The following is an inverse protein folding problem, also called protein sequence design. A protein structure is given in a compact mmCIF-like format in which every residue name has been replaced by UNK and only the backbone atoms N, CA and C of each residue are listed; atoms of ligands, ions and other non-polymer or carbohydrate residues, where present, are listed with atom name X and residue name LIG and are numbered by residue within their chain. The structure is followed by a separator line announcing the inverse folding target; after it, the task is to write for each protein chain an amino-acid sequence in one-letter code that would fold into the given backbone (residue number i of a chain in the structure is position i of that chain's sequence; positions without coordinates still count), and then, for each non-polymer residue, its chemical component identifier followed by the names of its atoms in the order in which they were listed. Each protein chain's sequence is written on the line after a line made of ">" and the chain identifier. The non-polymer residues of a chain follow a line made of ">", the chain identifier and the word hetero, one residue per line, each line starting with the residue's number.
data_IF_286196756954
#
_entry.id   IF_286196756954
#
_cell.length_a   1.000
_cell.length_b   1.000
_cell.length_c   1.000
_cell.angle_alpha   90.00
_cell.angle_beta   90.00
_cell.angle_gamma   90.00
#
_symmetry.space_group_name_H-M   'P 1'
#
loop_
_entity.id
_entity.type
_entity.pdbx_description
1 polymer ?
#
# COMPACT_ATOMS: atom_id res chain seq x y z
N UNK A 1 6.76 16.53 -21.27
CA UNK A 1 6.17 17.00 -19.97
C UNK A 1 6.58 16.19 -18.82
N UNK A 2 7.79 16.79 -18.22
CA UNK A 2 8.45 16.41 -16.45
C UNK A 2 7.21 15.84 -15.56
N UNK A 3 6.87 14.30 -15.14
CA UNK A 3 6.42 13.92 -14.40
C UNK A 3 6.80 14.26 -13.00
N UNK A 4 7.80 15.14 -12.65
CA UNK A 4 7.73 15.30 -11.29
C UNK A 4 7.36 16.68 -10.89
N UNK A 5 6.55 17.73 -11.85
CA UNK A 5 6.51 18.97 -11.95
C UNK A 5 4.64 19.26 -12.69
N UNK A 6 4.48 18.05 -13.29
CA UNK A 6 3.31 18.14 -13.89
C UNK A 6 2.07 16.90 -13.78
N UNK A 7 0.99 17.23 -13.20
CA UNK A 7 0.04 15.77 -12.51
C UNK A 7 -0.88 16.19 -13.63
N UNK A 8 -1.83 15.57 -14.76
CA UNK A 8 -3.00 15.84 -15.10
C UNK A 8 -4.07 16.07 -13.32
N UNK A 9 -5.26 16.90 -13.72
CA UNK A 9 -6.34 17.47 -12.81
C UNK A 9 -6.88 15.81 -12.57
N UNK A 10 -6.89 15.28 -13.48
CA UNK A 10 -7.90 14.09 -12.70
C UNK A 10 -6.29 12.85 -11.79
N UNK A 11 -5.44 12.70 -12.02
CA UNK A 11 -4.69 12.26 -10.93
C UNK A 11 -4.22 13.48 -9.93
N UNK A 12 -4.58 14.52 -9.63
CA UNK A 12 -4.42 14.82 -8.63
C UNK A 12 -5.32 15.03 -7.64
N UNK A 13 -6.35 15.03 -8.21
CA UNK A 13 -7.98 14.51 -7.67
C UNK A 13 -7.59 13.02 -6.95
N UNK A 14 -7.59 12.17 -7.66
CA UNK A 14 -7.42 10.87 -7.68
C UNK A 14 -6.41 10.74 -6.33
N UNK A 15 -4.59 11.21 -6.86
CA UNK A 15 -3.96 11.22 -5.62
C UNK A 15 -4.53 12.05 -4.12
N UNK A 16 -5.35 12.96 -4.34
CA UNK A 16 -6.03 13.12 -2.73
C UNK A 16 -6.94 13.28 -2.40
N UNK A 17 -7.84 12.19 -3.01
CA UNK A 17 -8.55 11.13 -2.31
C UNK A 17 -8.25 10.40 -2.13
N UNK A 18 -7.28 9.62 -2.60
CA UNK A 18 -6.70 8.15 -1.92
C UNK A 18 -5.56 8.54 -0.91
N UNK A 19 -5.16 9.71 -0.81
CA UNK A 19 -3.57 9.93 0.20
C UNK A 19 -4.68 10.36 1.52
N UNK A 20 -5.78 11.30 1.51
CA UNK A 20 -6.28 12.43 2.18
C UNK A 20 -7.74 11.79 2.83
N UNK A 21 -8.25 11.01 1.80
CA UNK A 21 -9.96 10.25 2.23
C UNK A 21 -9.61 8.52 2.78
N UNK A 22 -9.28 8.04 1.66
CA UNK A 22 -8.96 6.73 1.52
C UNK A 22 -8.26 6.23 2.65
N UNK A 23 -6.94 6.61 2.23
CA UNK A 23 -6.11 5.91 3.41
C UNK A 23 -6.40 6.31 4.83
N UNK A 24 -6.41 7.62 5.77
CA UNK A 24 -7.30 7.91 6.69
C UNK A 24 -8.28 7.17 7.06
N UNK A 25 -9.17 6.99 6.15
CA UNK A 25 -10.76 6.00 6.46
C UNK A 25 -10.29 4.44 6.47
N UNK A 26 -9.51 3.93 5.75
CA UNK A 26 -8.90 2.77 6.28
C UNK A 26 -7.76 2.45 7.45
N UNK A 27 -7.25 3.12 7.90
CA UNK A 27 -6.63 3.12 8.96
C UNK A 27 -7.42 3.34 10.17
N UNK A 28 -8.44 4.04 10.08
CA UNK A 28 -9.77 4.20 11.20
C UNK A 28 -10.20 2.95 11.23
N UNK A 29 -11.07 2.74 10.49
CA UNK A 29 -11.57 1.46 10.53
C UNK A 29 -10.90 0.48 10.65
N UNK A 30 -9.72 0.12 10.42
CA UNK A 30 -8.85 -1.09 10.67
C UNK A 30 -8.12 -1.17 11.91
N UNK A 31 -8.03 -0.21 12.53
CA UNK A 31 -7.29 -0.23 13.83
C UNK A 31 -8.51 -0.45 14.92
N UNK A 32 -9.95 -0.39 14.52
CA UNK A 32 -11.20 -0.71 15.53
C UNK A 32 -11.57 -2.20 15.35
N UNK A 33 -10.88 -3.20 14.22
CA UNK A 33 -10.48 -4.72 13.73
C UNK A 33 -9.40 -4.65 14.20
N UNK A 34 -8.42 -4.33 14.74
CA UNK A 34 -7.30 -5.11 15.05
C UNK A 34 -7.02 -5.07 16.33
N UNK A 35 -6.28 -6.19 17.17
CA UNK A 35 -6.01 -6.36 18.21
C UNK A 35 -5.61 -5.33 19.24
N UNK A 36 -5.53 -4.13 18.52
CA UNK A 36 -4.53 -2.73 19.24
C UNK A 36 -5.76 -2.20 20.04
N UNK A 37 -7.42 -2.73 19.93
CA UNK A 37 -8.47 -2.01 20.29
C UNK A 37 -8.48 -2.16 21.85
N UNK A 38 -8.75 -1.17 22.51
CA UNK A 38 -8.90 -1.82 24.23
C UNK A 38 -10.19 -2.14 24.42
N UNK A 39 -9.93 -3.21 25.09
CA UNK A 39 -11.09 -4.51 25.34
C UNK A 39 -12.35 -3.68 26.24
N UNK A 40 -11.45 -3.15 27.53
CA UNK A 40 -12.31 -2.38 28.11
C UNK A 40 -13.18 -1.17 27.85
N UNK A 41 -13.06 -0.26 26.82
CA UNK A 41 -13.74 0.68 26.37
C UNK A 41 -15.15 0.89 26.19
N UNK A 42 -16.03 0.22 27.03
CA UNK A 42 -17.17 0.29 26.62
C UNK A 42 -18.03 1.72 26.02
N UNK A 43 -17.37 2.72 26.71
CA UNK A 43 -18.16 4.07 25.83
C UNK A 43 -17.55 3.97 24.44
N UNK A 44 -16.45 4.25 24.25
CA UNK A 44 -16.02 4.37 23.04
C UNK A 44 -16.18 3.07 22.05
N UNK A 45 -16.56 1.70 22.55
CA UNK A 45 -17.36 0.93 21.36
C UNK A 45 -18.49 0.82 21.17
N UNK A 46 -18.89 1.38 22.16
CA UNK A 46 -21.15 2.01 21.76
C UNK A 46 -20.75 3.28 20.98
N UNK A 47 -19.85 4.05 20.97
CA UNK A 47 -19.46 5.28 19.77
C UNK A 47 -19.29 5.15 18.28
N UNK A 48 -18.58 4.00 18.78
CA UNK A 48 -17.49 3.31 17.31
C UNK A 48 -18.23 1.90 17.30
N UNK A 49 -18.89 1.33 16.92
CA UNK A 49 -19.36 -0.05 16.58
C UNK A 49 -18.51 -0.95 15.51
N UNK A 50 -18.93 -2.28 15.58
CA UNK A 50 -17.28 -2.75 14.41
C UNK A 50 -18.41 -2.55 13.52
N UNK A 51 -19.48 -2.91 13.38
CA UNK A 51 -20.39 -3.02 12.18
C UNK A 51 -19.96 -1.90 11.40
N UNK A 52 -20.14 -0.72 11.78
CA UNK A 52 -19.90 0.50 11.28
C UNK A 52 -18.19 0.72 10.56
N UNK A 53 -17.19 0.11 11.16
CA UNK A 53 -15.94 0.41 10.96
C UNK A 53 -16.06 -0.76 9.86
N UNK A 54 -16.39 -1.96 9.57
CA UNK A 54 -16.79 -3.33 8.80
C UNK A 54 -17.42 -2.40 7.46
N UNK A 55 -18.54 -1.94 7.80
CA UNK A 55 -19.08 -1.63 6.63
C UNK A 55 -18.32 -0.24 5.76
N UNK A 56 -17.41 0.70 6.39
CA UNK A 56 -16.70 1.61 5.27
C UNK A 56 -15.49 0.80 4.89
N UNK A 57 -14.87 0.26 5.93
CA UNK A 57 -13.13 -0.79 5.80
C UNK A 57 -13.73 -1.47 4.32
N UNK A 58 -14.39 -2.14 4.35
CA UNK A 58 -14.77 -3.45 3.03
C UNK A 58 -14.91 -2.56 1.85
N UNK A 59 -16.20 -1.21 1.34
CA UNK A 59 -15.65 -0.50 0.55
C UNK A 59 -14.57 0.07 0.38
N UNK A 60 -13.95 0.39 1.31
CA UNK A 60 -12.14 1.32 0.80
C UNK A 60 -11.15 0.48 0.23
N UNK A 61 -11.03 -0.92 1.13
CA UNK A 61 -10.65 -1.80 0.58
C UNK A 61 -10.58 -1.96 -0.76
N UNK A 62 -12.30 -2.28 -1.96
CA UNK A 62 -12.50 -2.62 -2.75
C UNK A 62 -11.54 -1.25 -3.75
N UNK A 63 -12.13 0.02 -3.30
CA UNK A 63 -11.40 1.16 -3.96
C UNK A 63 -9.71 1.09 -4.04
N UNK A 64 -9.38 0.57 -2.95
CA UNK A 64 -7.76 0.37 -3.21
C UNK A 64 -7.30 -0.29 -4.28
N UNK A 65 -7.75 -1.86 -4.24
CA UNK A 65 -7.83 -3.07 -5.51
C UNK A 65 -7.76 -2.10 -6.81
N UNK A 66 -9.18 -1.74 -6.70
CA UNK A 66 -9.45 -1.26 -8.07
C UNK A 66 -8.58 0.31 -8.44
N UNK A 67 -7.79 1.07 -7.54
CA UNK A 67 -7.34 2.22 -7.66
C UNK A 67 -5.65 1.02 -7.81
N UNK A 68 -5.17 0.38 -7.63
CA UNK A 68 -4.25 -0.26 -7.36
C UNK A 68 -4.16 -0.52 -9.07
N UNK A 69 -5.36 -1.63 -9.54
CA UNK A 69 -5.10 -2.25 -10.37
C UNK A 69 -4.78 -1.20 -11.90
N UNK A 70 -5.89 -0.24 -11.22
CA UNK A 70 -5.77 0.68 -12.87
C UNK A 70 -4.48 1.85 -12.88
N UNK A 71 -3.94 1.92 -11.96
CA UNK A 71 -2.61 3.08 -11.24
C UNK A 71 -1.79 1.65 -12.36
N UNK A 72 -1.21 0.87 -11.54
CA UNK A 72 -0.08 -0.25 -12.04
C UNK A 72 -0.31 -0.62 -13.66
N UNK A 73 -1.39 -0.48 -13.80
CA UNK A 73 -2.16 -0.45 -15.66
C UNK A 73 -1.53 0.46 -16.18
N UNK A 74 -1.91 1.63 -15.98
CA UNK A 74 -1.30 3.44 -16.77
C UNK A 74 -0.30 3.44 -16.68
N UNK A 75 0.98 2.73 -15.67
CA UNK A 75 2.64 2.61 -15.39
C UNK A 75 2.64 2.33 -16.49
N UNK A 76 2.14 0.65 -16.77
CA UNK A 76 2.96 -0.08 -17.73
C UNK A 76 2.60 0.21 -19.17
N UNK A 77 1.51 0.49 -19.30
CA UNK A 77 0.76 1.52 -20.79
C UNK A 77 1.02 2.60 -21.22
N UNK A 78 1.71 3.31 -20.29
CA UNK A 78 2.14 4.72 -20.99
C UNK A 78 3.95 5.16 -20.66
N UNK A 79 4.47 3.99 -20.85
CA UNK A 79 5.98 3.78 -20.63
C UNK A 79 6.67 3.61 -19.41
N UNK A 80 6.35 2.29 -19.37
CA UNK A 80 7.03 1.26 -18.08
C UNK A 80 8.12 1.62 -17.17
N UNK A 81 9.34 1.34 -18.56
CA UNK A 81 10.71 2.02 -18.42
C UNK A 81 10.51 2.88 -17.45
N UNK A 82 10.20 4.19 -18.18
CA UNK A 82 10.74 5.46 -18.07
C UNK A 82 9.75 5.74 -16.70
N UNK A 83 8.75 5.51 -16.06
CA UNK A 83 7.91 5.47 -15.15
C UNK A 83 8.62 4.82 -13.91
N UNK A 84 8.84 3.59 -13.94
CA UNK A 84 9.87 2.94 -13.04
C UNK A 84 10.56 3.52 -12.82
N UNK A 85 11.91 3.91 -13.75
CA UNK A 85 12.92 4.95 -13.57
C UNK A 85 12.65 6.38 -12.66
N UNK A 86 11.47 6.86 -13.03
CA UNK A 86 11.01 8.21 -12.62
C UNK A 86 10.43 7.96 -10.85
N UNK A 87 10.03 6.28 -10.68
CA UNK A 87 9.47 6.36 -9.29
C UNK A 87 10.73 5.94 -8.51
N UNK A 88 11.42 4.98 -8.92
CA UNK A 88 12.43 3.79 -8.01
C UNK A 88 13.50 4.25 -8.73
N UNK A 89 14.23 4.93 -9.49
CA UNK A 89 15.38 5.15 -10.10
C UNK A 89 15.86 6.77 -9.40
N UNK A 90 14.63 7.80 -9.12
CA UNK A 90 14.78 8.75 -8.89
C UNK A 90 15.28 9.78 -10.18
N UNK A 91 15.09 9.38 -11.79
CA UNK A 91 15.28 9.72 -12.84
C UNK A 91 13.99 10.56 -13.30
N UNK A 92 14.50 11.56 -13.67
CA UNK A 92 13.33 13.07 -14.67
C UNK A 92 14.06 13.59 -15.76
N UNK A 93 13.21 13.69 -16.79
CA UNK A 93 13.24 14.24 -17.68
C UNK A 93 12.41 14.92 -18.60
N UNK A 94 12.37 16.28 -19.48
CA UNK A 94 11.35 16.52 -20.51
C UNK A 94 10.97 16.02 -21.29
N UNK A 95 12.20 15.04 -22.12
CA UNK A 95 12.30 14.52 -23.04
C UNK A 95 11.46 13.30 -23.04
N UNK A 96 10.61 13.12 -24.01
CA UNK A 96 9.29 11.69 -24.02
C UNK A 96 10.64 10.60 -24.17
N UNK A 97 11.86 10.52 -25.06
CA UNK A 97 12.29 9.23 -25.23
C UNK A 97 13.51 8.36 -23.78
N UNK A 98 13.74 9.74 -23.36
CA UNK A 98 14.62 9.07 -22.36
C UNK A 98 14.48 7.88 -21.60
N UNK A 99 15.39 7.55 -20.94
CA UNK A 99 15.21 6.44 -20.03
C UNK A 99 14.47 5.38 -20.81
N UNK A 100 14.06 5.35 -21.88
CA UNK A 100 13.52 4.04 -22.65
C UNK A 100 14.21 2.54 -22.67
N UNK A 101 15.77 2.86 -22.48
CA UNK A 101 17.11 1.55 -22.42
C UNK A 101 17.23 1.22 -20.99
N UNK A 102 16.47 2.73 -20.40
CA UNK A 102 17.16 1.69 -18.85
C UNK A 102 16.24 0.92 -18.19
N UNK A 103 16.79 0.04 -17.07
CA UNK A 103 16.44 -0.73 -16.32
C UNK A 103 16.47 -1.11 -15.29
N UNK A 104 17.22 0.01 -14.50
CA UNK A 104 17.72 0.10 -13.41
C UNK A 104 16.52 0.33 -12.16
N UNK A 105 15.48 1.23 -12.28
CA UNK A 105 14.11 1.74 -11.94
C UNK A 105 13.02 -0.14 -11.92
N UNK A 106 13.56 -0.85 -13.21
CA UNK A 106 12.61 -1.84 -13.10
C UNK A 106 13.23 -2.72 -11.72
N UNK A 107 14.51 -2.92 -11.89
CA UNK A 107 15.55 -3.68 -11.11
C UNK A 107 15.04 -3.67 -9.64
N UNK A 108 15.41 -2.24 -9.48
CA UNK A 108 14.74 -1.39 -8.04
C UNK A 108 13.33 -2.29 -7.39
N UNK A 109 12.35 -1.96 -8.46
CA UNK A 109 10.93 -2.35 -8.48
C UNK A 109 10.91 -3.64 -8.06
N UNK A 110 11.76 -4.77 -9.11
CA UNK A 110 11.74 -6.26 -8.74
C UNK A 110 11.84 -6.54 -7.14
N UNK A 111 13.40 -5.50 -6.49
CA UNK A 111 13.84 -5.91 -5.98
C UNK A 111 12.98 -5.78 -4.64
N UNK A 112 12.21 -4.38 -4.32
CA UNK A 112 11.05 -4.30 -3.54
C UNK A 112 9.99 -5.26 -3.79
N UNK A 113 9.44 -5.83 -4.57
CA UNK A 113 8.62 -6.61 -4.68
C UNK A 113 8.92 -8.03 -4.04
N UNK A 114 10.42 -8.56 -4.23
CA UNK A 114 10.87 -9.46 -3.43
C UNK A 114 11.03 -9.54 -2.09
N UNK A 115 11.16 -8.34 -1.42
CA UNK A 115 11.64 -8.13 -0.25
C UNK A 115 9.97 -7.97 0.63
N UNK A 116 9.12 -7.59 -0.03
CA UNK A 116 7.88 -7.64 0.32
C UNK A 116 7.15 -8.87 0.25
N UNK A 117 7.68 -9.75 -0.89
CA UNK A 117 7.01 -11.22 -0.66
C UNK A 117 7.80 -12.11 0.19
N UNK A 118 9.17 -11.29 0.45
CA UNK A 118 9.97 -12.58 1.55
C UNK A 118 9.42 -11.83 3.19
N UNK A 119 9.41 -10.69 3.07
CA UNK A 119 8.47 -10.53 4.45
C UNK A 119 7.08 -10.86 4.57
N UNK A 120 6.06 -10.86 4.01
CA UNK A 120 5.00 -11.73 3.71
C UNK A 120 5.10 -13.01 4.29
N UNK A 121 5.90 -13.99 3.67
CA UNK A 121 6.38 -15.02 4.16
C UNK A 121 6.76 -15.15 5.66
N UNK A 122 8.03 -14.49 5.78
CA UNK A 122 8.65 -14.31 6.88
C UNK A 122 7.19 -13.93 8.23
N UNK A 123 6.42 -13.25 8.12
CA UNK A 123 5.24 -12.86 8.65
C UNK A 123 4.20 -13.83 8.88
N UNK A 124 4.26 -15.35 8.64
CA UNK A 124 3.18 -16.47 8.73
C UNK A 124 3.66 -16.83 10.13
N UNK A 125 2.96 -17.41 10.93
CA UNK A 125 2.90 -18.02 12.19
C UNK A 125 3.93 -19.38 11.59
N UNK A 126 4.08 -19.71 10.69
CA UNK A 126 4.67 -20.79 10.28
C UNK A 126 6.35 -20.58 10.79
N UNK A 127 6.88 -19.35 10.53
CA UNK A 127 8.05 -19.08 10.63
C UNK A 127 7.98 -17.86 11.65
N UNK A 128 7.40 -17.23 12.37
CA UNK A 128 7.51 -16.40 13.68
C UNK A 128 7.36 -17.37 14.88
N UNK A 129 6.54 -18.80 14.95
CA UNK A 129 6.44 -18.96 15.90
C UNK A 129 7.56 -19.61 16.60
N UNK A 130 8.03 -20.89 15.73
CA UNK A 130 9.91 -20.86 16.11
C UNK A 130 10.79 -20.41 16.98
N UNK A 131 10.72 -19.16 16.13
CA UNK A 131 11.41 -17.81 16.35
C UNK A 131 11.18 -17.28 17.75
N UNK A 132 10.02 -16.76 18.05
CA UNK A 132 9.36 -16.36 19.09
C UNK A 132 9.80 -17.40 20.20
N UNK A 133 9.25 -18.71 20.08
CA UNK A 133 9.42 -20.08 21.38
C UNK A 133 11.02 -19.78 21.55
N UNK A 134 12.04 -19.70 21.21
CA UNK A 134 13.59 -19.07 21.87
C UNK A 134 13.77 -18.09 22.71
N UNK A 135 12.63 -17.82 23.14
CA UNK A 135 12.62 -16.24 23.90
C UNK A 135 11.50 -16.58 25.23
N UNK A 136 10.46 -17.58 25.03
CA UNK A 136 9.67 -18.19 25.93
C UNK A 136 8.76 -18.96 25.35
N UNK A 137 7.72 -19.49 26.28
CA UNK A 137 6.94 -20.25 26.16
C UNK A 137 5.35 -19.76 24.94
N UNK A 138 5.44 -20.08 23.80
CA UNK A 138 3.94 -19.80 22.74
C UNK A 138 2.94 -20.81 22.61
N UNK A 139 2.20 -20.16 23.35
CA UNK A 139 0.49 -21.03 22.88
C UNK A 139 0.58 -20.64 21.77
N UNK A 140 -0.11 -21.70 20.57
CA UNK A 140 -0.46 -21.57 19.63
C UNK A 140 -2.11 -21.44 19.38
N UNK A 141 -2.75 -20.37 19.40
CA UNK A 141 -4.09 -19.97 19.41
C UNK A 141 -4.14 -19.22 17.87
#
# INVERSE_FOLDING_TARGET
>A
ENGWVNYNALQQIAYFVTVFVAAPLAVLSGIRMSGIWPKNAKALSRAYPVEWARAVHYPTMVYFVVFIVIHVFLVLATGALRNLNHMYAMQGSGDPDAYADNWAGFWFFAASLAVLAGAWVAARPVVLAPIARLFGTVSGR
#
